data_IF_358241664642
#
_entry.id   IF_358241664642
#
_cell.length_a   1.000
_cell.length_b   1.000
_cell.length_c   1.000
_cell.angle_alpha   90.00
_cell.angle_beta   90.00
_cell.angle_gamma   90.00
#
_symmetry.space_group_name_H-M   'P 1'
#
loop_
_entity.id
_entity.type
_entity.pdbx_description
1 polymer ?
#
# COMPACT_ATOMS: atom_id res chain seq x y z
N UNK A 1 15.87 -1.02 -22.70
CA UNK A 1 16.12 0.67 -23.12
C UNK A 1 17.37 1.43 -22.55
N UNK A 2 17.21 1.48 -21.50
CA UNK A 2 19.03 1.90 -21.72
C UNK A 2 20.04 2.12 -22.44
N UNK A 3 20.29 0.57 -22.40
CA UNK A 3 21.41 0.54 -23.12
C UNK A 3 21.34 0.70 -24.24
N UNK A 4 19.83 0.57 -25.34
CA UNK A 4 19.86 0.66 -26.56
C UNK A 4 19.93 2.45 -26.85
N UNK A 5 19.45 3.24 -25.85
CA UNK A 5 19.46 4.82 -26.30
C UNK A 5 20.96 5.48 -25.72
N UNK A 6 21.73 4.50 -25.01
CA UNK A 6 23.33 4.74 -25.18
C UNK A 6 24.07 4.49 -26.29
N UNK A 7 23.55 3.14 -27.03
CA UNK A 7 23.71 2.80 -28.22
C UNK A 7 23.88 3.55 -29.04
N UNK A 8 22.54 4.23 -29.21
CA UNK A 8 22.07 5.27 -30.30
C UNK A 8 22.59 6.66 -29.83
N UNK A 9 23.16 7.34 -29.20
CA UNK A 9 24.03 7.88 -28.87
C UNK A 9 25.28 8.11 -29.11
N UNK A 10 25.64 6.78 -28.53
CA UNK A 10 26.88 6.69 -29.39
C UNK A 10 26.96 6.83 -30.96
N UNK A 11 26.17 6.02 -31.96
CA UNK A 11 26.71 5.85 -32.64
C UNK A 11 26.35 7.17 -33.85
N UNK A 12 25.17 8.05 -33.45
CA UNK A 12 24.74 9.15 -34.44
C UNK A 12 25.96 10.66 -33.27
N UNK A 13 27.05 10.20 -32.11
CA UNK A 13 27.46 11.12 -31.75
C UNK A 13 28.40 12.01 -32.65
N UNK A 14 29.12 11.71 -33.95
CA UNK A 14 29.26 11.93 -34.80
C UNK A 14 28.63 13.08 -36.09
N UNK A 15 27.40 13.01 -36.04
CA UNK A 15 26.28 13.50 -36.78
C UNK A 15 26.86 14.95 -37.12
N UNK A 16 26.99 15.50 -36.13
CA UNK A 16 27.36 17.12 -36.52
C UNK A 16 28.24 17.53 -37.42
N UNK A 17 29.86 16.86 -37.28
CA UNK A 17 30.87 16.56 -38.24
C UNK A 17 30.38 15.96 -39.69
N UNK A 18 29.59 15.19 -39.79
CA UNK A 18 29.34 14.63 -40.97
C UNK A 18 28.36 15.47 -41.94
N UNK A 19 27.60 16.55 -41.07
CA UNK A 19 27.19 17.17 -41.53
C UNK A 19 27.70 18.79 -42.48
N UNK A 20 28.55 18.58 -40.96
CA UNK A 20 29.28 19.98 -41.77
C UNK A 20 30.70 19.75 -42.74
N UNK A 21 31.02 17.82 -42.97
CA UNK A 21 31.77 17.85 -44.23
C UNK A 21 30.78 17.44 -45.59
N UNK A 22 29.14 17.24 -45.51
CA UNK A 22 28.32 17.07 -46.83
C UNK A 22 28.41 18.72 -46.82
N UNK A 23 28.46 19.57 -46.03
CA UNK A 23 27.79 20.69 -46.57
C UNK A 23 28.81 21.78 -47.27
N UNK A 24 30.59 21.48 -46.64
CA UNK A 24 31.86 21.70 -47.62
C UNK A 24 31.19 20.91 -48.78
N UNK A 25 30.85 19.23 -49.34
CA UNK A 25 31.02 18.53 -50.20
C UNK A 25 30.44 19.56 -51.06
N UNK A 26 28.87 19.94 -50.62
CA UNK A 26 27.70 20.59 -51.56
C UNK A 26 28.43 21.74 -51.60
N UNK A 27 29.20 22.75 -50.96
CA UNK A 27 30.06 23.85 -52.09
C UNK A 27 30.98 23.90 -52.76
N UNK A 28 31.96 22.86 -52.85
CA UNK A 28 32.62 22.18 -53.86
C UNK A 28 31.96 21.83 -55.25
N UNK A 29 31.23 21.01 -54.61
CA UNK A 29 30.10 20.86 -56.15
C UNK A 29 30.24 22.12 -56.73
N UNK A 30 29.23 22.65 -55.80
CA UNK A 30 28.51 23.87 -56.40
C UNK A 30 29.59 24.40 -57.47
N UNK A 31 30.28 25.11 -56.76
CA UNK A 31 31.36 25.48 -57.88
C UNK A 31 32.27 25.03 -58.42
N UNK A 32 32.31 23.38 -58.75
CA UNK A 32 32.43 22.82 -59.66
C UNK A 32 31.24 22.87 -61.00
N UNK A 33 29.94 22.85 -60.89
CA UNK A 33 28.82 22.80 -61.68
C UNK A 33 28.84 24.05 -62.26
N UNK A 34 29.10 25.07 -61.61
CA UNK A 34 28.95 26.52 -61.81
C UNK A 34 30.60 26.32 -62.79
N UNK A 35 31.87 25.82 -63.01
CA UNK A 35 32.91 26.06 -63.61
C UNK A 35 32.29 25.20 -64.87
N UNK A 36 32.06 24.26 -64.93
CA UNK A 36 31.43 23.91 -66.35
C UNK A 36 30.20 24.10 -66.92
N UNK A 37 29.03 24.68 -66.61
CA UNK A 37 28.32 25.19 -67.32
C UNK A 37 28.98 26.23 -67.81
N UNK A 38 30.17 27.03 -67.38
CA UNK A 38 30.64 28.23 -68.11
C UNK A 38 31.27 27.81 -69.50
N UNK A 39 31.70 25.81 -69.56
CA UNK A 39 32.59 25.28 -70.73
C UNK A 39 31.55 24.95 -71.62
N UNK A 40 29.99 25.00 -71.23
CA UNK A 40 29.14 25.03 -72.41
C UNK A 40 28.73 23.51 -73.00
N UNK A 41 29.58 22.67 -72.40
CA UNK A 41 29.76 21.32 -72.85
C UNK A 41 29.80 19.81 -72.41
N UNK A 42 29.34 19.81 -71.05
CA UNK A 42 29.14 18.83 -70.18
C UNK A 42 28.03 18.48 -69.30
N UNK A 43 27.20 17.21 -69.63
CA UNK A 43 25.76 17.50 -68.91
C UNK A 43 25.83 16.80 -67.59
N UNK A 44 25.47 17.58 -67.02
CA UNK A 44 26.07 17.23 -65.04
C UNK A 44 24.55 17.29 -64.29
N UNK A 45 23.43 16.82 -65.32
CA UNK A 45 22.45 16.21 -64.54
C UNK A 45 22.68 14.93 -63.70
N UNK A 46 23.26 13.84 -64.16
CA UNK A 46 23.41 12.81 -63.23
C UNK A 46 24.07 12.99 -61.70
N UNK A 47 25.18 13.91 -62.11
CA UNK A 47 25.46 14.13 -60.68
C UNK A 47 24.65 15.61 -59.79
N UNK A 48 23.57 16.33 -60.24
CA UNK A 48 23.15 16.94 -59.67
C UNK A 48 22.09 16.03 -58.89
N UNK A 49 21.87 15.12 -59.77
CA UNK A 49 20.50 14.14 -58.81
C UNK A 49 21.40 13.09 -57.86
N UNK A 50 22.43 12.86 -58.08
CA UNK A 50 23.79 12.30 -57.20
C UNK A 50 23.53 12.60 -55.65
N UNK A 51 23.96 13.92 -56.24
CA UNK A 51 24.15 15.25 -55.06
C UNK A 51 22.62 15.30 -54.20
N UNK A 52 21.61 15.83 -54.80
CA UNK A 52 20.39 15.84 -54.00
C UNK A 52 20.31 14.29 -53.34
N UNK A 53 20.05 13.46 -53.93
CA UNK A 53 20.01 12.22 -52.98
C UNK A 53 20.97 11.95 -51.58
N UNK A 54 21.70 12.19 -51.81
CA UNK A 54 22.90 12.04 -50.68
C UNK A 54 22.06 12.96 -49.53
N UNK A 55 22.15 14.05 -50.17
CA UNK A 55 21.69 15.21 -48.99
C UNK A 55 19.94 14.90 -48.50
N UNK A 56 19.28 14.53 -49.49
CA UNK A 56 17.49 13.99 -49.15
C UNK A 56 18.10 12.45 -48.20
N UNK A 57 18.55 11.51 -48.26
CA UNK A 57 19.05 10.16 -47.57
C UNK A 57 19.92 10.91 -45.99
N UNK A 58 20.40 11.70 -46.38
CA UNK A 58 21.60 12.41 -44.89
C UNK A 58 20.60 13.14 -44.02
N UNK A 59 19.26 13.85 -44.52
CA UNK A 59 18.44 14.23 -44.06
C UNK A 59 17.67 13.18 -43.34
N UNK A 60 16.98 12.43 -43.87
CA UNK A 60 16.14 11.56 -43.45
C UNK A 60 16.21 10.72 -42.66
N UNK A 61 17.68 10.08 -42.76
CA UNK A 61 18.56 9.63 -41.36
C UNK A 61 18.75 10.46 -40.01
N UNK A 62 18.78 11.81 -40.20
CA UNK A 62 18.95 12.50 -39.55
C UNK A 62 18.08 12.89 -38.77
N UNK A 63 17.09 13.22 -39.35
CA UNK A 63 15.69 13.26 -38.58
C UNK A 63 14.74 12.16 -37.94
N UNK A 64 15.11 11.04 -38.42
CA UNK A 64 14.80 9.81 -37.89
C UNK A 64 15.45 9.26 -36.78
N UNK A 65 17.13 9.47 -36.89
CA UNK A 65 17.66 9.24 -35.51
C UNK A 65 17.22 10.35 -34.29
N UNK A 66 16.83 11.43 -34.68
CA UNK A 66 16.10 12.23 -33.72
C UNK A 66 14.91 11.88 -32.85
N UNK A 67 13.94 11.31 -34.11
CA UNK A 67 12.49 11.01 -33.19
C UNK A 67 12.89 9.58 -32.61
N UNK A 68 14.11 8.94 -33.25
CA UNK A 68 14.04 7.17 -32.50
C UNK A 68 14.58 7.49 -30.84
N UNK A 69 15.57 8.71 -31.11
CA UNK A 69 16.12 8.98 -30.01
C UNK A 69 15.57 9.56 -29.07
N UNK A 70 14.34 10.58 -29.09
CA UNK A 70 12.44 10.88 -28.54
C UNK A 70 12.26 10.16 -27.82
N UNK A 71 11.89 9.18 -29.09
CA UNK A 71 10.90 7.60 -28.55
C UNK A 71 11.93 6.76 -27.43
N UNK A 72 13.02 6.89 -27.26
CA UNK A 72 13.91 5.91 -26.76
C UNK A 72 13.58 6.43 -25.11
N UNK A 73 14.08 8.01 -25.17
CA UNK A 73 14.36 8.58 -23.73
C UNK A 73 12.64 8.82 -23.05
N UNK A 74 11.42 8.59 -23.99
CA UNK A 74 10.29 8.61 -23.58
C UNK A 74 10.02 7.19 -22.74
N UNK A 75 10.52 5.99 -23.68
CA UNK A 75 10.44 4.62 -22.90
C UNK A 75 11.44 4.87 -21.93
N UNK A 76 12.46 5.14 -21.61
CA UNK A 76 13.30 5.49 -20.13
C UNK A 76 12.64 5.64 -19.23
N UNK A 77 11.69 6.84 -19.44
CA UNK A 77 11.13 7.67 -18.34
C UNK A 77 9.51 7.07 -17.83
N UNK A 78 8.73 6.32 -18.96
CA UNK A 78 8.19 5.64 -18.28
C UNK A 78 8.71 4.50 -17.91
N UNK A 79 9.26 3.77 -18.29
CA UNK A 79 10.06 2.51 -17.43
C UNK A 79 9.98 2.79 -16.12
N UNK A 80 10.83 4.21 -15.68
CA UNK A 80 11.35 4.72 -14.31
C UNK A 80 9.90 4.71 -13.28
N UNK A 81 9.24 5.21 -14.10
CA UNK A 81 7.47 6.19 -13.91
C UNK A 81 6.99 4.53 -13.08
N UNK A 82 6.63 3.53 -14.07
CA UNK A 82 5.78 2.73 -14.18
C UNK A 82 6.57 1.54 -12.68
N UNK A 83 8.25 1.32 -12.75
CA UNK A 83 9.42 0.60 -11.71
C UNK A 83 8.64 1.02 -10.52
N UNK A 84 8.89 3.16 -10.59
CA UNK A 84 8.73 3.51 -9.12
C UNK A 84 7.35 3.00 -8.63
N UNK A 85 6.12 3.26 -8.95
CA UNK A 85 4.62 2.94 -8.69
C UNK A 85 4.82 1.40 -8.15
N UNK A 86 5.06 0.11 -9.13
CA UNK A 86 5.48 -0.43 -8.90
C UNK A 86 5.99 -1.26 -7.64
N UNK A 87 7.05 -0.34 -7.28
CA UNK A 87 8.01 -0.80 -6.17
C UNK A 87 7.40 0.51 -4.73
N UNK A 88 6.68 1.35 -4.88
CA UNK A 88 5.71 1.67 -3.60
C UNK A 88 4.73 1.03 -3.18
N UNK A 89 4.01 0.56 -4.09
CA UNK A 89 2.57 -0.46 -3.78
C UNK A 89 3.07 -1.79 -3.23
N UNK A 90 4.27 -2.66 -3.98
CA UNK A 90 5.13 -3.55 -3.50
C UNK A 90 5.32 -3.62 -1.98
N UNK A 91 6.34 -2.63 -2.06
CA UNK A 91 7.05 -1.96 -0.47
C UNK A 91 5.84 -1.80 0.46
N UNK A 92 5.05 -1.29 0.11
CA UNK A 92 3.10 -1.11 0.98
C UNK A 92 2.48 -2.61 1.23
N UNK A 93 2.55 -3.48 0.25
CA UNK A 93 2.06 -4.63 0.50
C UNK A 93 2.65 -5.40 1.59
N UNK A 94 3.85 -5.62 1.22
CA UNK A 94 4.85 -6.75 2.21
C UNK A 94 4.67 -6.01 3.45
N UNK A 95 4.79 -4.61 3.89
CA UNK A 95 4.40 -4.47 5.23
C UNK A 95 3.06 -4.80 5.86
N UNK A 96 2.28 -4.47 4.48
CA UNK A 96 0.28 -4.99 5.08
C UNK A 96 0.25 -6.20 5.01
N UNK A 97 1.16 -7.06 4.34
CA UNK A 97 1.20 -8.71 4.70
C UNK A 97 1.92 -9.24 6.08
N UNK A 98 2.73 -7.90 6.19
CA UNK A 98 3.54 -8.87 7.80
C UNK A 98 2.92 -8.04 8.92
N UNK A 99 2.37 -7.28 8.92
CA UNK A 99 1.35 -6.42 9.72
C UNK A 99 0.18 -7.87 10.09
N UNK A 100 -0.44 -7.68 9.05
CA UNK A 100 -1.74 -8.81 9.03
C UNK A 100 -1.17 -10.43 9.43
N UNK A 101 -0.16 -10.85 9.29
CA UNK A 101 0.88 -11.88 10.02
C UNK A 101 1.25 -11.93 11.39
N UNK A 102 0.75 -10.64 12.15
CA UNK A 102 1.79 -10.56 12.94
C UNK A 102 1.15 -11.37 14.32
N UNK A 103 1.15 -12.14 15.00
CA UNK A 103 0.47 -13.01 16.26
C UNK A 103 0.27 -11.81 17.69
N UNK A 104 1.42 -11.63 17.50
CA UNK A 104 1.66 -10.79 19.22
C UNK A 104 1.29 -9.28 19.42
N UNK A 105 -0.09 -9.11 19.43
CA UNK A 105 -0.70 -7.70 19.03
C UNK A 105 -1.47 -8.06 20.93
N UNK A 106 -0.97 -7.02 21.19
CA UNK A 106 -0.83 -7.41 23.06
C UNK A 106 -0.99 -5.46 23.61
N UNK A 107 -1.07 -4.84 23.06
CA UNK A 107 -0.84 -3.32 23.49
C UNK A 107 -1.76 -2.52 22.34
N UNK A 108 -2.55 -1.79 22.88
CA UNK A 108 -3.30 -0.90 22.71
C UNK A 108 -2.07 0.20 21.22
N UNK A 109 -1.09 0.53 21.63
CA UNK A 109 -0.31 1.43 20.77
C UNK A 109 -0.10 0.24 19.67
N UNK A 110 0.02 -0.89 19.58
CA UNK A 110 0.31 -1.23 18.52
C UNK A 110 -0.94 -1.76 17.65
N UNK A 111 -2.46 -1.89 17.72
CA UNK A 111 -3.18 -1.79 17.24
C UNK A 111 -3.53 -0.55 17.05
N UNK A 112 -3.10 0.87 17.46
CA UNK A 112 -3.56 2.14 16.77
C UNK A 112 -2.65 2.17 15.37
N UNK A 113 -1.21 1.66 15.86
CA UNK A 113 0.04 1.57 15.03
C UNK A 113 -0.77 0.86 13.38
N UNK A 114 -1.36 -0.48 13.55
CA UNK A 114 -2.23 -0.77 12.38
C UNK A 114 -2.99 0.03 12.18
N UNK A 115 -4.11 0.45 12.41
CA UNK A 115 -5.09 1.42 12.14
C UNK A 115 -4.51 2.74 11.82
N UNK A 116 -3.54 3.35 12.35
CA UNK A 116 -2.83 4.26 11.00
C UNK A 116 -2.06 3.90 10.14
N UNK A 117 -1.75 2.72 10.01
CA UNK A 117 -1.10 2.60 8.55
C UNK A 117 -2.26 2.14 7.20
N UNK A 118 -3.06 1.41 7.85
CA UNK A 118 -4.56 0.91 6.90
C UNK A 118 -5.14 2.36 6.41
N UNK A 119 -5.30 3.08 7.49
CA UNK A 119 -6.17 4.38 6.95
C UNK A 119 -5.23 5.39 6.23
N UNK A 120 -3.92 5.60 6.69
CA UNK A 120 -3.27 6.39 5.70
C UNK A 120 -2.68 5.59 4.12
N UNK A 121 -3.83 4.85 3.63
CA UNK A 121 -3.39 3.86 1.85
C UNK A 121 -3.52 4.89 1.42
N UNK A 122 -2.74 5.36 0.61
CA UNK A 122 -3.29 6.37 -1.00
C UNK A 122 -4.01 5.40 -2.26
N UNK A 123 -5.27 5.99 -2.43
CA UNK A 123 -5.98 4.98 -3.45
C UNK A 123 -5.48 5.63 -4.96
N UNK A 124 -4.97 6.89 -4.83
CA UNK A 124 -4.38 7.49 -6.06
C UNK A 124 -3.29 6.32 -6.43
N UNK A 125 -2.30 5.54 -5.58
CA UNK A 125 -1.56 4.71 -6.52
C UNK A 125 -1.76 4.03 -7.30
N UNK A 126 -2.64 3.04 -7.04
CA UNK A 126 -3.59 1.82 -8.05
C UNK A 126 -3.79 2.70 -9.76
N UNK A 127 -4.19 3.92 -9.57
CA UNK A 127 -4.28 4.95 -10.77
C UNK A 127 -3.66 5.29 -11.33
N UNK A 128 -2.10 5.79 -10.56
CA UNK A 128 -1.15 5.98 -10.97
C UNK A 128 -0.21 4.97 -11.49
N UNK A 129 0.13 3.47 -11.00
CA UNK A 129 0.19 2.45 -11.63
C UNK A 129 -0.36 1.94 -13.05
N UNK A 130 -1.60 2.23 -12.73
CA UNK A 130 -2.53 1.79 -14.24
C UNK A 130 -2.15 2.96 -15.38
N UNK A 131 -2.10 4.29 -15.08
CA UNK A 131 -1.78 5.36 -16.11
C UNK A 131 -0.56 5.12 -16.44
N UNK A 132 0.61 4.88 -15.88
CA UNK A 132 2.32 4.62 -16.25
C UNK A 132 2.46 3.65 -16.57
N UNK A 133 1.41 2.26 -16.50
CA UNK A 133 1.67 1.03 -17.24
C UNK A 133 1.16 1.56 -18.37
N UNK A 134 0.03 2.06 -19.05
CA UNK A 134 -0.50 2.26 -19.97
C UNK A 134 0.19 3.44 -21.02
N UNK A 135 1.11 4.24 -20.08
CA UNK A 135 1.87 5.28 -21.35
C UNK A 135 3.23 4.63 -21.36
N UNK A 136 3.58 3.45 -20.77
CA UNK A 136 4.53 2.52 -20.81
C UNK A 136 4.19 1.89 -22.06
N UNK A 137 3.06 0.86 -21.88
CA UNK A 137 2.61 0.34 -23.17
C UNK A 137 2.51 0.57 -24.69
N UNK A 138 1.83 2.20 -24.42
CA UNK A 138 2.32 3.22 -25.94
C UNK A 138 3.64 3.25 -26.14
N UNK A 139 4.77 3.33 -25.69
CA UNK A 139 6.17 3.17 -26.18
C UNK A 139 6.54 1.95 -26.28
N UNK A 140 5.85 0.86 -25.99
CA UNK A 140 6.27 -0.50 -26.72
C UNK A 140 5.65 -1.00 -27.70
N UNK A 141 6.62 -2.00 -28.10
CA UNK A 141 5.80 -2.97 -29.13
C UNK A 141 5.03 -4.11 -28.22
N UNK A 142 4.15 -4.69 -28.88
CA UNK A 142 3.01 -5.84 -28.37
C UNK A 142 3.47 -6.73 -27.87
N UNK A 143 4.27 -7.37 -28.27
CA UNK A 143 5.15 -8.40 -27.40
C UNK A 143 5.94 -8.49 -25.99
N UNK A 144 6.17 -7.26 -25.98
CA UNK A 144 6.97 -6.86 -24.75
C UNK A 144 5.83 -5.97 -23.79
N UNK A 145 4.24 -5.75 -24.43
CA UNK A 145 2.98 -5.04 -23.32
C UNK A 145 2.72 -6.55 -22.46
N UNK A 146 2.71 -7.97 -22.25
CA UNK A 146 2.05 -8.61 -21.97
C UNK A 146 2.31 -8.73 -20.05
N UNK A 147 4.02 -8.59 -20.03
CA UNK A 147 4.44 -8.75 -18.73
C UNK A 147 3.80 -7.72 -17.50
N UNK A 148 3.86 -6.53 -18.66
CA UNK A 148 3.33 -5.11 -17.60
C UNK A 148 1.65 -5.40 -16.82
N UNK A 149 1.12 -5.97 -18.78
CA UNK A 149 -0.26 -6.15 -18.00
C UNK A 149 -0.76 -7.16 -16.92
N UNK A 150 0.50 -8.18 -16.56
CA UNK A 150 0.51 -9.21 -16.03
C UNK A 150 0.78 -8.53 -14.26
N UNK A 151 1.94 -7.71 -14.38
CA UNK A 151 2.13 -6.52 -13.31
C UNK A 151 1.05 -6.25 -12.64
N UNK A 152 0.92 -5.49 -13.47
CA UNK A 152 -0.48 -4.91 -13.11
C UNK A 152 -1.60 -5.27 -12.40
N UNK A 153 -2.14 -6.10 -13.32
CA UNK A 153 -2.95 -6.91 -12.75
C UNK A 153 -3.13 -8.04 -11.63
N UNK A 154 -2.19 -8.39 -11.08
CA UNK A 154 -1.47 -9.06 -9.85
C UNK A 154 -1.65 -7.92 -8.76
N UNK A 155 -0.92 -7.11 -9.13
CA UNK A 155 -0.57 -6.07 -7.93
C UNK A 155 -2.00 -5.41 -7.57
N UNK A 156 -2.99 -5.19 -8.81
CA UNK A 156 -4.20 -4.83 -8.23
C UNK A 156 -5.14 -5.98 -7.30
N UNK A 157 -4.55 -6.91 -7.52
CA UNK A 157 -5.34 -7.99 -7.25
C UNK A 157 -4.86 -7.95 -5.60
N UNK A 158 -3.85 -8.09 -5.60
CA UNK A 158 -3.39 -8.38 -3.81
C UNK A 158 -3.49 -7.08 -3.28
N UNK A 159 -3.86 -5.81 -3.89
CA UNK A 159 -4.25 -4.37 -3.27
C UNK A 159 -5.65 -4.86 -3.15
N UNK A 160 -6.37 -5.29 -3.72
CA UNK A 160 -7.98 -5.57 -3.12
C UNK A 160 -8.00 -6.42 -2.24
N UNK A 161 -7.30 -7.71 -2.60
CA UNK A 161 -7.63 -8.88 -1.37
C UNK A 161 -6.74 -7.82 0.15
N UNK A 162 -5.82 -7.27 -0.04
CA UNK A 162 -5.37 -6.93 1.34
C UNK A 162 -6.18 -5.50 1.71
N UNK A 163 -7.02 -4.72 0.71
CA UNK A 163 -7.90 -4.23 1.51
C UNK A 163 -9.04 -4.57 2.07
N UNK A 164 -9.56 -5.54 1.31
CA UNK A 164 -11.08 -6.62 1.88
C UNK A 164 -10.77 -6.83 3.70
N UNK A 165 -9.37 -7.55 3.57
CA UNK A 165 -9.24 -8.18 4.58
C UNK A 165 -8.66 -6.90 5.84
N UNK A 166 -7.77 -6.18 5.82
CA UNK A 166 -7.77 -4.96 6.86
C UNK A 166 -8.67 -4.63 7.59
N UNK A 167 -9.66 -3.92 7.00
CA UNK A 167 -11.16 -3.83 8.43
C UNK A 167 -11.32 -5.36 9.03
N UNK A 168 -11.39 -6.29 8.61
CA UNK A 168 -11.37 -7.61 9.01
C UNK A 168 -11.04 -7.68 10.39
N UNK A 169 -9.39 -7.47 10.05
CA UNK A 169 -8.14 -7.95 11.35
C UNK A 169 -8.11 -6.68 11.74
N UNK A 170 -8.56 -5.40 11.75
CA UNK A 170 -8.57 -4.40 12.79
C UNK A 170 -9.98 -4.64 13.95
N UNK A 171 -10.80 -5.00 13.61
CA UNK A 171 -11.67 -5.43 13.86
C UNK A 171 -11.33 -6.25 14.71
N UNK A 172 -11.19 -7.63 14.55
CA UNK A 172 -10.52 -8.88 15.85
C UNK A 172 -9.13 -8.31 16.40
N UNK A 173 -8.47 -7.08 15.91
CA UNK A 173 -7.51 -6.38 17.21
C UNK A 173 -8.34 -5.93 18.08
N UNK A 174 -8.94 -4.75 17.51
CA UNK A 174 -9.80 -4.23 18.54
C UNK A 174 -10.67 -4.80 19.64
N UNK A 175 -11.10 -6.00 18.83
CA UNK A 175 -12.07 -7.32 19.85
C UNK A 175 -11.29 -7.96 20.89
N UNK A 176 -10.04 -7.64 20.37
CA UNK A 176 -9.02 -8.66 21.29
C UNK A 176 -8.07 -7.79 22.28
N UNK A 177 -8.41 -6.86 22.52
CA UNK A 177 -8.20 -5.74 23.28
C UNK A 177 -8.43 -5.14 23.97
N UNK A 178 -9.86 -5.25 24.02
CA UNK A 178 -11.19 -5.39 24.79
C UNK A 178 -11.68 -6.70 25.90
N UNK A 179 -11.48 -8.09 24.80
CA UNK A 179 -11.38 -8.84 25.63
C UNK A 179 -10.50 -8.87 26.52
N UNK A 180 -8.66 -8.77 26.38
CA UNK A 180 -7.70 -8.31 27.40
C UNK A 180 -7.71 -7.58 28.51
N UNK A 181 -8.64 -6.76 28.42
CA UNK A 181 -8.48 -5.64 29.45
C UNK A 181 -10.10 -6.21 30.12
N UNK A 182 -11.15 -6.92 29.61
CA UNK A 182 -12.38 -7.61 30.16
C UNK A 182 -11.56 -8.31 31.35
N UNK A 183 -10.67 -9.87 30.81
CA UNK A 183 -10.21 -10.49 31.35
C UNK A 183 -9.32 -10.10 32.61
N UNK A 184 -8.89 -8.95 32.80
CA UNK A 184 -7.97 -8.01 33.36
C UNK A 184 -8.75 -7.57 34.68
N UNK A 185 -10.18 -7.21 34.21
CA UNK A 185 -11.28 -6.35 35.40
C UNK A 185 -11.94 -7.44 36.06
N UNK A 186 -11.75 -8.60 35.10
CA UNK A 186 -12.53 -10.02 36.06
C UNK A 186 -11.41 -10.57 36.73
N UNK A 187 -10.40 -10.76 36.80
CA UNK A 187 -9.16 -11.08 37.53
C UNK A 187 -9.34 -9.86 38.79
N UNK A 188 -9.47 -9.05 39.08
CA UNK A 188 -9.36 -8.06 40.21
C UNK A 188 -10.28 -7.93 40.56
N UNK A 189 -11.72 -8.12 40.00
CA UNK A 189 -12.83 -8.36 40.96
C UNK A 189 -13.24 -9.62 41.57
N UNK A 190 -12.19 -10.85 40.96
CA UNK A 190 -12.53 -11.55 41.36
C UNK A 190 -11.09 -12.16 42.79
N UNK A 191 -9.97 -11.05 42.68
CA UNK A 191 -9.44 -11.15 43.84
C UNK A 191 -9.77 -10.27 45.01
N UNK A 192 -10.59 -9.06 44.54
CA UNK A 192 -11.34 -8.43 45.78
C UNK A 192 -12.75 -8.81 46.21
N UNK A 193 -13.35 -9.87 45.72
CA UNK A 193 -14.30 -10.41 45.98
C UNK A 193 -13.77 -12.04 47.05
N UNK A 194 -12.22 -12.25 46.89
CA UNK A 194 -11.64 -13.31 47.85
C UNK A 194 -11.08 -12.25 49.03
N UNK A 195 -10.75 -11.11 48.57
CA UNK A 195 -10.34 -10.64 50.29
C UNK A 195 -11.68 -10.02 51.05
N UNK A 196 -12.61 -9.81 50.37
CA UNK A 196 -13.74 -9.11 51.21
C UNK A 196 -14.03 -10.72 51.68
N UNK A 197 -14.53 -11.35 51.38
CA UNK A 197 -14.92 -13.32 51.66
C UNK A 197 -13.91 -13.61 53.11
N UNK A 198 -12.51 -13.36 52.75
CA UNK A 198 -11.49 -14.20 53.94
C UNK A 198 -11.84 -13.11 54.88
N UNK A 199 -11.46 -11.78 54.78
CA UNK A 199 -12.15 -10.65 56.14
C UNK A 199 -13.39 -10.98 56.57
N UNK A 200 -14.47 -11.03 56.09
CA UNK A 200 -15.50 -11.42 56.15
C UNK A 200 -15.65 -12.74 57.23
N UNK A 201 -15.20 -13.81 56.76
CA UNK A 201 -14.28 -15.22 57.45
C UNK A 201 -14.00 -15.23 59.03
N UNK A 202 -13.24 -14.21 58.89
CA UNK A 202 -12.04 -13.66 60.27
C UNK A 202 -13.14 -12.98 61.37
N UNK A 203 -14.19 -12.50 60.91
CA UNK A 203 -15.41 -11.69 61.88
C UNK A 203 -14.63 -10.25 61.62
N UNK A 204 -13.39 -9.67 61.05
CA UNK A 204 -13.10 -8.38 60.73
C UNK A 204 -14.34 -7.45 60.74
N UNK A 205 -13.75 -5.90 60.72
CA UNK A 205 -15.08 -4.92 61.24
C UNK A 205 -15.77 -4.77 59.76
N UNK A 206 -16.94 -5.21 59.78
CA UNK A 206 -18.15 -5.62 59.06
C UNK A 206 -18.61 -3.88 58.31
N UNK A 207 -18.45 -2.88 58.70
CA UNK A 207 -18.47 -1.82 58.32
C UNK A 207 -17.41 -1.37 57.32
N UNK A 208 -16.02 -1.51 57.80
CA UNK A 208 -14.45 -1.56 57.07
C UNK A 208 -15.00 -2.09 55.59
N UNK A 209 -15.35 -3.30 56.05
CA UNK A 209 -15.72 -4.41 54.47
C UNK A 209 -16.66 -3.78 53.64
N UNK A 210 -17.56 -3.36 54.14
CA UNK A 210 -18.64 -2.59 53.27
C UNK A 210 -18.24 -1.37 52.52
N UNK A 211 -17.52 -0.36 53.30
CA UNK A 211 -16.60 0.54 52.70
C UNK A 211 -15.75 0.44 51.71
N UNK A 212 -15.22 -0.76 51.56
CA UNK A 212 -14.14 -1.42 50.49
C UNK A 212 -15.00 -1.30 49.61
N UNK A 213 -15.55 -2.29 49.89
CA UNK A 213 -17.07 -2.41 48.49
C UNK A 213 -17.18 -1.58 47.74
N UNK A 214 -17.91 -0.42 48.68
CA UNK A 214 -18.67 0.53 47.66
C UNK A 214 -17.45 1.27 46.88
N UNK A 215 -16.39 1.31 47.73
CA UNK A 215 -15.13 2.08 47.06
C UNK A 215 -14.66 1.66 45.71
N UNK A 216 -14.57 -0.17 45.57
CA UNK A 216 -14.15 -0.41 44.69
C UNK A 216 -15.13 -1.06 43.26
N UNK A 217 -16.37 -1.08 43.92
CA UNK A 217 -17.30 -1.32 43.10
C UNK A 217 -18.31 -0.01 42.56
N UNK A 218 -18.65 0.79 43.59
CA UNK A 218 -19.07 2.11 43.33
C UNK A 218 -18.10 3.46 42.85
N UNK A 219 -16.88 3.91 43.61
CA UNK A 219 -16.64 4.97 43.78
C UNK A 219 -15.44 4.72 42.08
N UNK A 220 -14.86 3.09 42.10
CA UNK A 220 -14.13 3.49 41.32
C UNK A 220 -14.91 3.31 39.44
N UNK A 221 -16.31 2.70 39.84
CA UNK A 221 -17.18 2.50 38.25
C UNK A 221 -16.63 1.05 37.98
N UNK A 222 -15.49 -0.19 38.92
CA UNK A 222 -15.44 -0.75 38.18
C UNK A 222 -16.46 -1.85 37.10
N UNK A 223 -17.46 -1.71 37.50
CA UNK A 223 -18.72 -2.34 36.72
C UNK A 223 -19.14 -1.89 35.62
N UNK A 224 -18.59 -0.60 35.48
CA UNK A 224 -19.18 -0.16 34.12
C UNK A 224 -18.20 -0.01 33.07
N UNK A 225 -16.98 -0.14 33.74
CA UNK A 225 -16.03 -0.09 32.21
C UNK A 225 -15.86 -1.80 31.96
N UNK A 226 -16.81 -2.63 33.03
CA UNK A 226 -16.60 -3.90 32.46
C UNK A 226 -17.49 -4.02 31.36
N UNK A 227 -18.77 -3.62 31.49
CA UNK A 227 -19.84 -3.45 30.91
C UNK A 227 -19.99 -2.87 29.42
N UNK A 228 -18.74 -1.18 29.48
CA UNK A 228 -18.60 -1.03 28.08
C UNK A 228 -17.97 -1.42 27.49
N UNK A 229 -16.47 -2.53 28.14
CA UNK A 229 -16.12 -3.30 27.09
C UNK A 229 -16.96 -4.46 26.50
N UNK A 230 -17.86 -4.72 27.18
CA UNK A 230 -18.61 -6.18 26.91
C UNK A 230 -19.53 -5.45 25.52
N UNK A 231 -20.06 -4.38 25.44
CA UNK A 231 -20.72 -3.57 25.14
C UNK A 231 -20.06 -2.85 23.51
N UNK A 232 -18.62 -2.52 23.48
CA UNK A 232 -18.09 -2.44 22.41
C UNK A 232 -17.35 -3.36 21.79
N UNK A 233 -16.78 -5.32 22.14
CA UNK A 233 -17.13 -6.06 22.24
C UNK A 233 -18.35 -6.71 21.36
N UNK A 234 -19.74 -6.49 21.65
CA UNK A 234 -20.85 -6.97 20.74
C UNK A 234 -20.86 -5.60 19.60
N UNK A 235 -20.37 -4.73 19.19
CA UNK A 235 -20.67 -4.50 18.33
C UNK A 235 -19.72 -4.16 17.56
N UNK A 236 -18.51 -4.68 17.86
CA UNK A 236 -17.59 -5.58 16.86
C UNK A 236 -18.37 -6.41 16.53
N UNK A 237 -18.64 -7.56 17.20
CA UNK A 237 -19.05 -8.61 16.24
C UNK A 237 -20.00 -8.68 15.77
N UNK A 238 -21.35 -7.84 16.09
CA UNK A 238 -22.42 -7.41 15.32
C UNK A 238 -21.75 -6.62 14.08
N UNK A 239 -20.79 -6.11 13.95
CA UNK A 239 -20.22 -5.14 12.73
C UNK A 239 -19.40 -6.15 11.75
N UNK A 240 -18.67 -6.97 12.41
CA UNK A 240 -17.87 -8.30 11.78
C UNK A 240 -19.25 -9.35 11.13
N UNK A 241 -20.09 -9.65 11.25
CA UNK A 241 -20.69 -10.76 10.73
C UNK A 241 -21.64 -10.39 10.00
N UNK A 242 -21.90 -8.61 9.60
CA UNK A 242 -22.06 -8.20 8.45
C UNK A 242 -21.14 -8.45 7.28
N UNK A 243 -20.12 -8.73 7.76
CA UNK A 243 -19.01 -9.09 6.95
C UNK A 243 -18.46 -10.63 6.13
N UNK A 244 -18.72 -11.01 7.75
CA UNK A 244 -18.44 -12.62 7.28
C UNK A 244 -19.15 -12.96 8.03
N UNK A 245 -20.88 -13.29 7.16
CA UNK A 245 -21.68 -14.15 8.03
C UNK A 245 -21.97 -15.54 8.53
N UNK A 246 -20.89 -16.21 8.04
CA UNK A 246 -20.63 -17.69 7.84
C UNK A 246 -19.34 -17.72 9.27
N UNK A 247 -19.09 -16.64 9.78
CA UNK A 247 -17.84 -16.47 10.67
C UNK A 247 -18.13 -16.22 12.13
N UNK A 248 -18.57 -17.28 13.29
CA UNK A 248 -19.63 -17.04 14.58
C UNK A 248 -18.36 -16.79 15.36
N UNK A 249 -17.30 -17.08 15.31
CA UNK A 249 -16.83 -16.94 16.54
C UNK A 249 -16.20 -15.82 17.36
N UNK A 250 -16.30 -14.84 16.46
CA UNK A 250 -16.70 -13.53 17.87
C UNK A 250 -17.69 -13.23 18.98
N UNK A 251 -19.26 -14.00 18.05
CA UNK A 251 -20.35 -14.21 18.64
C UNK A 251 -20.01 -15.06 19.85
N UNK A 252 -19.45 -16.39 19.44
CA UNK A 252 -18.94 -17.20 20.32
C UNK A 252 -18.50 -16.79 21.22
N UNK A 253 -17.30 -16.09 21.25
CA UNK A 253 -16.58 -15.08 22.28
C UNK A 253 -17.46 -14.25 23.16
N UNK A 254 -18.19 -13.50 22.45
CA UNK A 254 -19.49 -12.53 23.10
C UNK A 254 -20.04 -13.58 24.48
N UNK A 255 -21.08 -14.25 24.07
CA UNK A 255 -21.19 -14.98 24.69
C UNK A 255 -20.76 -15.99 25.82
N UNK A 256 -19.52 -16.05 25.60
CA UNK A 256 -18.78 -16.93 26.93
C UNK A 256 -18.14 -15.83 27.69
N UNK A 257 -17.71 -14.62 27.51
CA UNK A 257 -17.61 -13.55 28.29
C UNK A 257 -18.58 -12.60 28.93
N UNK A 258 -20.29 -13.04 28.45
CA UNK A 258 -20.92 -12.43 29.14
C UNK A 258 -21.72 -13.40 30.23
N UNK A 259 -21.40 -15.02 29.78
CA UNK A 259 -22.02 -15.36 30.76
C UNK A 259 -20.40 -15.68 32.13
N UNK A 260 -19.36 -15.60 31.57
CA UNK A 260 -18.82 -15.39 32.58
C UNK A 260 -18.68 -13.96 33.15
N UNK A 261 -19.31 -12.93 33.10
CA UNK A 261 -19.75 -11.58 33.82
C UNK A 261 -20.85 -12.09 34.52
N UNK A 262 -21.99 -13.01 34.12
CA UNK A 262 -23.43 -13.11 34.88
C UNK A 262 -22.64 -13.59 36.14
N UNK A 263 -21.79 -14.92 35.87
CA UNK A 263 -21.32 -15.83 36.84
C UNK A 263 -20.57 -14.77 38.28
N UNK A 264 -20.09 -14.11 37.75
CA UNK A 264 -19.28 -13.04 38.65
C UNK A 264 -19.89 -11.80 38.98
N UNK A 265 -21.15 -11.42 38.31
CA UNK A 265 -21.96 -10.45 39.39
C UNK A 265 -22.74 -11.10 39.59
N UNK A 266 -23.56 -12.18 39.66
CA UNK A 266 -23.79 -13.11 40.81
C UNK A 266 -23.52 -13.40 42.32
N UNK A 267 -22.06 -13.59 42.09
CA UNK A 267 -21.16 -14.08 43.40
C UNK A 267 -20.95 -12.23 43.92
N UNK A 268 -20.43 -10.75 43.63
CA UNK A 268 -20.53 -9.97 44.09
C UNK A 268 -21.79 -9.76 44.85
N UNK A 269 -22.91 -10.01 44.39
CA UNK A 269 -24.21 -9.22 44.72
C UNK A 269 -24.71 -10.32 45.83
N UNK A 270 -24.15 -12.03 45.70
CA UNK A 270 -23.71 -12.98 47.17
C UNK A 270 -23.64 -11.92 48.18
N UNK A 271 -22.26 -11.77 47.93
CA UNK A 271 -21.14 -11.32 49.06
C UNK A 271 -21.90 -10.00 49.62
N UNK A 272 -22.36 -9.49 48.88
CA UNK A 272 -22.93 -7.47 49.22
C UNK A 272 -23.79 -8.36 49.96
N UNK A 273 -25.15 -9.56 49.61
CA UNK A 273 -25.65 -9.51 50.79
C UNK A 273 -25.56 -10.50 51.84
N UNK A 274 -24.57 -11.11 51.65
CA UNK A 274 -23.98 -11.91 52.86
C UNK A 274 -23.55 -10.50 53.87
N UNK A 275 -22.60 -9.44 53.51
CA UNK A 275 -22.32 -8.44 54.82
C UNK A 275 -23.71 -7.29 54.82
N UNK A 276 -25.21 -7.22 54.07
CA UNK A 276 -26.01 -6.94 54.92
C UNK A 276 -26.05 -7.20 55.67
N UNK A 277 -26.41 -8.61 55.76
CA UNK A 277 -27.09 -9.83 57.08
C UNK A 277 -26.63 -9.71 58.43
#
# INVERSE_FOLDING_TARGET
VQSQLDKHRTFFARTMYYKSMLDSKNKVFKNIIKSVDQAGNIDTQEANQKMQQINDRFSYVTQNAQIWEQKLQEAVRCWHNFRECERIISDWLLKAEQLISEKHIDTKEIVESHKIFFERVNERWIHDLVQTAQDLRNCLPSDQQRPIVNSVERLQSKWKEVLSFAPLHLMRLEFRLDETTFHQYIKDIEKEINIEQQAFNKQENVEAIIARNKEFFVNRGVVLEVEQCIQNMKKIAESYSKWQPNDSSLNESVNTIENQWETIAQKVEHLRQQLHQ
#
